data_IF_012288574402
#
_entry.id   IF_012288574402
#
_cell.length_a   1.000
_cell.length_b   1.000
_cell.length_c   1.000
_cell.angle_alpha   90.00
_cell.angle_beta   90.00
_cell.angle_gamma   90.00
#
_symmetry.space_group_name_H-M   'P 1'
#
loop_
_entity.id
_entity.type
_entity.pdbx_description
1 polymer ?
#
# COMPACT_ATOMS: atom_id res chain seq x y z
N UNK A 1 -20.55 -29.36 14.76
CA UNK A 1 -19.37 -29.69 15.52
C UNK A 1 -18.06 -28.80 14.91
N UNK A 2 -18.60 -27.88 13.40
CA UNK A 2 -17.67 -27.61 12.67
C UNK A 2 -16.75 -26.49 13.34
N UNK A 3 -18.03 -25.29 14.02
CA UNK A 3 -17.77 -24.41 14.67
C UNK A 3 -16.59 -24.83 15.88
N UNK A 4 -17.14 -25.64 16.62
CA UNK A 4 -15.92 -26.03 18.05
C UNK A 4 -14.61 -26.80 17.33
N UNK A 5 -14.38 -27.40 16.48
CA UNK A 5 -13.29 -27.45 15.57
C UNK A 5 -12.26 -26.16 15.42
N UNK A 6 -13.02 -25.49 14.74
CA UNK A 6 -12.26 -24.11 14.33
C UNK A 6 -11.85 -23.15 15.67
N UNK A 7 -12.80 -23.36 16.66
CA UNK A 7 -12.55 -22.75 18.17
C UNK A 7 -11.33 -23.23 18.85
N UNK A 8 -11.29 -24.76 18.94
CA UNK A 8 -10.13 -25.58 19.39
C UNK A 8 -8.74 -25.35 18.79
N UNK A 9 -9.19 -25.19 17.55
CA UNK A 9 -7.49 -24.92 16.70
C UNK A 9 -7.03 -23.69 16.80
N UNK A 10 -7.76 -22.51 16.61
CA UNK A 10 -7.47 -20.88 17.41
C UNK A 10 -7.05 -20.74 18.54
N UNK A 11 -7.65 -21.43 19.68
CA UNK A 11 -6.66 -21.55 20.90
C UNK A 11 -5.70 -22.50 21.26
N UNK A 12 -5.57 -23.85 20.53
CA UNK A 12 -4.00 -24.15 20.20
C UNK A 12 -3.41 -23.80 19.82
N UNK A 13 -3.37 -22.58 18.71
CA UNK A 13 -2.31 -22.20 17.98
C UNK A 13 -2.22 -20.76 18.90
N UNK A 14 -3.17 -20.39 19.21
CA UNK A 14 -2.53 -19.12 20.97
C UNK A 14 -1.84 -19.50 21.15
N UNK A 15 -1.67 -20.90 22.33
CA UNK A 15 -1.15 -21.26 23.27
C UNK A 15 0.19 -21.41 22.71
N UNK A 16 0.70 -22.05 21.29
CA UNK A 16 1.79 -22.39 20.60
C UNK A 16 2.69 -21.38 20.59
N UNK A 17 2.16 -20.72 19.94
CA UNK A 17 2.71 -19.06 19.92
C UNK A 17 2.75 -18.30 20.73
N UNK A 18 2.28 -18.63 21.89
CA UNK A 18 2.39 -17.88 23.78
C UNK A 18 3.55 -16.86 23.86
N UNK A 19 4.66 -17.16 23.47
CA UNK A 19 6.08 -16.35 23.55
C UNK A 19 6.04 -15.41 22.17
N UNK A 20 5.51 -15.35 20.90
CA UNK A 20 5.50 -14.35 20.24
C UNK A 20 4.49 -13.64 19.92
N UNK A 21 4.60 -11.88 19.73
CA UNK A 21 3.60 -11.11 19.38
C UNK A 21 2.92 -11.34 18.54
N UNK A 22 1.57 -11.59 18.70
CA UNK A 22 0.31 -11.69 17.94
C UNK A 22 -0.70 -11.07 17.75
N UNK A 23 -1.26 -10.70 16.65
CA UNK A 23 -2.81 -10.12 16.92
C UNK A 23 -3.59 -11.25 16.25
N UNK A 24 -5.00 -10.97 16.30
CA UNK A 24 -5.70 -11.50 16.05
C UNK A 24 -6.32 -11.39 14.10
N UNK A 25 -4.91 -10.61 13.63
CA UNK A 25 -4.79 -10.73 12.32
C UNK A 25 -3.63 -11.68 11.38
N UNK A 26 -2.72 -11.66 12.31
CA UNK A 26 -1.19 -12.68 12.32
C UNK A 26 -0.34 -11.85 13.40
N UNK A 27 0.96 -12.17 12.82
CA UNK A 27 2.13 -11.88 14.02
C UNK A 27 2.46 -10.32 13.50
N UNK A 28 2.86 -9.88 14.39
CA UNK A 28 3.50 -8.49 14.39
C UNK A 28 4.57 -8.35 13.70
N UNK A 29 4.69 -7.07 12.91
CA UNK A 29 5.77 -6.83 11.52
C UNK A 29 6.99 -7.53 12.06
N UNK A 30 7.71 -7.21 13.29
CA UNK A 30 8.75 -8.05 13.22
C UNK A 30 9.60 -9.48 13.49
N UNK A 31 8.20 -10.17 13.93
CA UNK A 31 8.11 -12.20 13.95
C UNK A 31 7.93 -12.25 12.73
N UNK A 32 6.82 -11.66 11.84
CA UNK A 32 6.44 -11.79 10.54
C UNK A 32 7.95 -12.03 9.51
N UNK A 33 8.28 -10.44 10.28
CA UNK A 33 9.76 -10.93 9.17
C UNK A 33 10.58 -12.09 9.50
N UNK A 34 11.29 -11.94 10.70
CA UNK A 34 12.15 -12.82 10.87
C UNK A 34 11.83 -14.12 10.21
N UNK A 35 10.33 -14.76 10.88
CA UNK A 35 9.70 -16.45 10.08
C UNK A 35 9.41 -16.04 8.58
N UNK A 36 9.86 -14.89 7.87
CA UNK A 36 9.78 -14.79 6.70
C UNK A 36 11.49 -14.49 5.93
N UNK A 37 12.23 -14.32 6.69
CA UNK A 37 13.71 -14.72 6.46
C UNK A 37 14.17 -16.53 6.94
N UNK A 38 13.41 -16.72 7.35
CA UNK A 38 14.05 -18.24 8.10
C UNK A 38 13.32 -19.36 6.56
N UNK A 39 11.97 -18.59 6.06
CA UNK A 39 11.93 -19.14 4.36
C UNK A 39 12.43 -18.83 3.40
N UNK A 40 13.07 -17.16 3.62
CA UNK A 40 13.99 -16.74 2.30
C UNK A 40 15.21 -17.58 2.34
N UNK A 41 15.69 -17.85 3.46
CA UNK A 41 17.43 -18.09 3.81
C UNK A 41 17.03 -19.85 3.36
N UNK A 42 16.19 -20.61 2.93
CA UNK A 42 16.13 -22.08 2.03
C UNK A 42 16.05 -21.80 0.78
N UNK A 43 15.82 -20.72 0.14
CA UNK A 43 15.66 -21.10 -1.01
C UNK A 43 16.60 -21.17 -2.38
N UNK A 44 16.30 -21.71 -3.45
CA UNK A 44 17.36 -21.59 -4.50
C UNK A 44 17.76 -19.84 -4.75
N UNK A 45 18.89 -19.23 -4.73
CA UNK A 45 19.11 -17.83 -4.60
C UNK A 45 19.39 -17.73 -6.32
N UNK A 46 19.42 -18.46 -7.46
CA UNK A 46 19.42 -18.36 -8.53
C UNK A 46 18.52 -18.06 -8.85
N UNK A 47 17.21 -18.37 -8.88
CA UNK A 47 15.30 -18.25 -9.19
C UNK A 47 15.25 -17.04 -8.95
N UNK A 48 14.74 -15.79 -10.00
CA UNK A 48 14.17 -14.98 -9.27
C UNK A 48 12.74 -15.01 -8.61
N UNK A 49 12.59 -14.19 -7.23
CA UNK A 49 12.06 -13.95 -6.54
C UNK A 49 10.69 -13.15 -6.30
N UNK A 50 9.97 -13.16 -6.22
CA UNK A 50 8.84 -11.62 -5.95
C UNK A 50 8.29 -12.25 -4.28
N UNK A 51 8.40 -11.34 -3.63
CA UNK A 51 7.97 -11.78 -2.58
C UNK A 51 6.64 -10.72 -1.75
N UNK A 52 5.86 -10.65 -1.45
CA UNK A 52 4.80 -9.37 -1.09
C UNK A 52 4.71 -9.67 0.50
N UNK A 53 4.49 -8.85 1.44
CA UNK A 53 4.34 -8.71 2.52
C UNK A 53 3.36 -7.60 2.80
N UNK A 54 2.60 -8.08 4.13
CA UNK A 54 1.21 -7.25 4.58
C UNK A 54 2.00 -7.05 5.62
N UNK A 55 2.30 -6.00 5.95
CA UNK A 55 2.13 -5.69 7.60
C UNK A 55 1.08 -5.53 8.54
N UNK A 56 1.00 -5.58 9.84
CA UNK A 56 -0.41 -5.45 10.30
C UNK A 56 -0.31 -4.57 12.16
N UNK A 57 0.71 -4.46 12.59
CA UNK A 57 0.77 -3.34 13.37
C UNK A 57 0.67 -2.46 13.43
N UNK A 58 0.34 -1.89 12.10
CA UNK A 58 -0.10 -0.19 12.54
C UNK A 58 -2.06 -0.43 12.10
N UNK A 59 -2.27 -1.52 11.60
CA UNK A 59 -3.54 -1.59 11.62
C UNK A 59 -4.76 -1.72 12.92
N UNK A 60 -4.80 -1.46 13.98
CA UNK A 60 -5.04 -1.08 14.99
C UNK A 60 -4.84 -0.10 16.01
N UNK A 61 -5.79 1.02 16.05
CA UNK A 61 -5.57 2.41 17.33
C UNK A 61 -4.53 2.09 18.30
N UNK A 62 -5.11 0.89 18.68
CA UNK A 62 -4.18 0.40 19.79
C UNK A 62 -2.94 -0.31 19.55
N UNK A 63 -1.79 0.26 19.77
CA UNK A 63 -0.65 -0.66 19.67
C UNK A 63 -0.37 -1.68 20.96
N UNK A 64 0.22 -2.55 20.41
CA UNK A 64 0.37 -3.95 21.37
C UNK A 64 1.48 -5.05 20.88
N UNK A 65 2.13 -5.10 22.14
CA UNK A 65 2.86 -6.67 21.65
C UNK A 65 2.73 -7.15 23.39
N UNK A 66 3.24 -8.59 23.30
CA UNK A 66 2.98 -9.01 24.58
C UNK A 66 3.69 -8.65 25.71
N UNK A 67 4.65 -8.14 25.85
CA UNK A 67 5.84 -7.23 26.45
C UNK A 67 5.37 -5.73 26.39
N UNK A 68 4.79 -5.67 27.75
CA UNK A 68 4.07 -4.07 28.06
C UNK A 68 4.99 -3.27 28.18
N UNK A 69 6.06 -3.74 28.77
CA UNK A 69 7.11 -2.48 28.98
C UNK A 69 7.38 -1.98 27.34
N UNK A 70 8.12 -2.76 26.75
CA UNK A 70 8.29 -2.67 25.62
C UNK A 70 7.52 -1.49 24.28
N UNK A 71 6.05 -1.43 25.15
CA UNK A 71 4.78 -1.39 24.17
C UNK A 71 4.96 0.47 25.02
N UNK A 72 5.33 -0.02 26.33
CA UNK A 72 5.00 1.80 26.75
C UNK A 72 6.49 2.45 26.50
N UNK A 73 7.84 1.93 25.80
CA UNK A 73 8.56 2.34 25.09
C UNK A 73 8.31 2.94 23.98
N UNK A 74 7.47 2.48 23.14
CA UNK A 74 7.32 2.77 21.96
C UNK A 74 6.55 4.09 22.14
N UNK A 75 4.95 4.20 22.76
CA UNK A 75 4.73 5.28 23.71
C UNK A 75 5.27 6.68 24.10
N UNK A 76 6.58 6.24 25.12
CA UNK A 76 7.16 7.45 25.47
C UNK A 76 8.09 8.36 23.81
N UNK A 77 8.62 7.15 23.52
CA UNK A 77 9.15 7.58 21.66
C UNK A 77 8.30 8.63 20.95
N UNK A 78 6.86 7.87 21.25
CA UNK A 78 6.16 9.41 20.81
C UNK A 78 5.94 10.02 21.02
N UNK A 79 5.15 10.18 22.18
CA UNK A 79 5.13 11.23 23.27
C UNK A 79 6.97 12.35 22.89
N UNK A 80 7.88 11.67 22.95
CA UNK A 80 8.87 12.54 22.98
C UNK A 80 8.80 13.50 21.24
N UNK A 81 8.30 13.02 20.14
CA UNK A 81 8.12 13.34 18.90
C UNK A 81 7.35 14.41 18.65
N UNK A 82 5.95 14.44 19.23
CA UNK A 82 4.56 14.63 19.08
C UNK A 82 4.99 16.40 20.45
N UNK A 83 5.76 16.29 21.47
CA UNK A 83 6.15 17.34 22.13
C UNK A 83 7.41 18.44 20.86
N UNK A 84 7.86 17.42 20.09
CA UNK A 84 8.55 18.51 19.13
C UNK A 84 8.04 18.98 18.20
N UNK A 85 6.73 18.95 17.73
CA UNK A 85 5.67 19.58 16.98
C UNK A 85 5.34 20.55 17.66
N UNK A 86 5.05 21.90 16.74
CA UNK A 86 3.70 23.03 17.25
C UNK A 86 2.78 22.63 18.17
N UNK A 87 2.31 23.34 18.82
CA UNK A 87 1.92 23.19 19.61
C UNK A 87 -0.06 22.72 19.21
N UNK A 88 -0.66 23.20 18.08
CA UNK A 88 -1.68 23.08 17.37
C UNK A 88 -2.05 21.62 16.50
N UNK A 89 -0.51 21.18 16.52
CA UNK A 89 -0.62 19.93 16.28
C UNK A 89 -0.59 18.71 16.68
N UNK A 90 0.24 19.14 17.63
CA UNK A 90 0.14 18.24 18.94
C UNK A 90 -1.05 17.45 19.49
N UNK A 91 -2.10 18.26 19.74
CA UNK A 91 -3.29 17.80 19.76
C UNK A 91 -3.91 16.90 18.85
N UNK A 92 -3.76 17.31 17.48
CA UNK A 92 -4.03 15.99 16.52
C UNK A 92 -3.40 14.63 16.33
N UNK A 93 -1.97 15.12 16.87
CA UNK A 93 -1.15 13.90 17.09
C UNK A 93 -1.23 12.67 18.28
N UNK A 94 -1.62 13.69 19.04
CA UNK A 94 -2.04 12.80 20.51
C UNK A 94 -3.42 11.60 20.26
N UNK A 95 -4.02 12.42 19.19
CA UNK A 95 -5.68 11.44 19.63
C UNK A 95 -4.96 10.05 18.64
N UNK A 96 -3.97 10.42 17.52
CA UNK A 96 -3.34 9.10 17.19
C UNK A 96 -2.12 8.35 17.61
N UNK A 97 -2.05 8.48 18.62
CA UNK A 97 -0.35 8.16 19.21
C UNK A 97 -0.21 6.61 19.24
N UNK A 98 -1.46 5.88 19.65
CA UNK A 98 -0.95 4.32 19.11
C UNK A 98 -0.61 4.15 18.12
N UNK A 99 -1.10 4.67 16.79
CA UNK A 99 -0.89 4.90 15.24
C UNK A 99 0.51 5.21 15.02
N UNK A 100 0.98 6.03 16.16
CA UNK A 100 2.38 6.75 15.70
C UNK A 100 3.43 5.57 16.33
N UNK A 101 3.18 4.90 17.49
CA UNK A 101 4.08 4.12 18.42
C UNK A 101 4.15 2.87 17.50
N UNK A 102 2.95 2.86 16.83
CA UNK A 102 2.78 1.25 15.85
C UNK A 102 3.91 1.44 14.83
N UNK A 103 3.73 2.89 14.29
CA UNK A 103 4.84 3.52 12.98
C UNK A 103 5.76 3.21 13.73
N UNK A 104 6.77 4.11 14.53
CA UNK A 104 8.03 3.61 14.57
C UNK A 104 8.45 1.95 15.59
N UNK A 105 7.50 1.18 15.68
CA UNK A 105 7.69 -0.04 15.53
C UNK A 105 7.75 -0.57 13.91
N UNK A 106 6.86 -0.34 13.42
CA UNK A 106 6.81 -0.84 11.75
C UNK A 106 8.08 -0.57 11.07
N UNK A 107 8.68 0.65 11.53
CA UNK A 107 9.70 1.66 10.90
C UNK A 107 10.83 0.32 11.02
N UNK A 108 11.10 0.35 12.70
CA UNK A 108 12.40 -0.95 12.77
C UNK A 108 12.22 -2.03 12.49
N UNK A 109 10.64 -2.76 12.25
CA UNK A 109 10.47 -3.55 11.66
C UNK A 109 11.24 -3.81 10.57
N UNK A 110 10.64 -3.03 9.11
CA UNK A 110 11.43 -3.03 8.39
C UNK A 110 13.06 -2.59 8.06
N UNK A 111 13.05 -1.90 9.08
CA UNK A 111 14.99 -1.71 8.92
C UNK A 111 15.79 -2.55 9.26
N UNK A 112 15.13 -3.80 10.23
CA UNK A 112 15.23 -4.95 10.57
C UNK A 112 15.50 -5.99 9.35
N UNK A 113 14.55 -5.94 8.39
CA UNK A 113 14.02 -6.79 7.54
C UNK A 113 15.13 -6.39 6.56
N UNK A 114 15.02 -5.15 6.35
CA UNK A 114 15.63 -4.40 4.77
C UNK A 114 17.53 -5.04 5.08
N UNK A 115 17.85 -4.83 6.46
CA UNK A 115 19.13 -5.47 6.64
C UNK A 115 19.19 -6.78 6.83
N UNK A 116 18.72 -7.48 6.89
CA UNK A 116 18.76 -8.91 7.27
C UNK A 116 18.61 -9.55 5.76
N UNK A 117 17.76 -8.82 5.06
CA UNK A 117 17.84 -9.18 3.38
C UNK A 117 18.64 -9.19 2.95
N UNK A 118 19.47 -7.93 3.32
CA UNK A 118 20.98 -7.41 2.82
C UNK A 118 21.74 -8.01 3.17
N UNK A 119 22.10 -8.78 4.15
CA UNK A 119 23.38 -9.50 4.74
C UNK A 119 23.35 -10.64 3.97
N UNK A 120 22.06 -11.25 3.62
CA UNK A 120 21.79 -12.77 2.66
C UNK A 120 21.78 -12.66 1.46
N UNK A 121 21.05 -11.71 0.31
CA UNK A 121 21.35 -11.45 -0.52
C UNK A 121 22.34 -10.40 -0.70
N UNK A 122 23.86 -10.67 -0.35
CA UNK A 122 25.12 -9.80 -0.66
C UNK A 122 25.33 -8.94 -2.13
N UNK A 123 25.02 -9.52 -3.22
CA UNK A 123 24.97 -9.18 -4.66
C UNK A 123 24.29 -8.25 -4.83
N UNK A 124 23.35 -7.49 -4.11
CA UNK A 124 22.83 -6.43 -4.56
C UNK A 124 21.58 -6.18 -5.45
N UNK A 125 21.59 -7.55 -5.45
CA UNK A 125 20.63 -8.03 -7.14
C UNK A 125 19.00 -7.85 -6.32
N UNK A 126 18.41 -6.60 -5.82
CA UNK A 126 17.29 -6.52 -5.21
C UNK A 126 16.45 -5.46 -5.46
N UNK A 127 15.41 -4.99 -5.02
CA UNK A 127 14.33 -4.06 -4.81
C UNK A 127 13.55 -3.88 -4.13
N UNK A 128 13.44 -3.18 -3.41
CA UNK A 128 12.43 -2.90 -2.21
C UNK A 128 11.32 -2.55 -2.48
N UNK A 129 9.98 -2.23 -2.97
CA UNK A 129 9.14 -1.27 -2.83
C UNK A 129 7.80 -1.27 -1.80
N UNK A 130 8.20 -0.15 -0.83
CA UNK A 130 7.00 0.07 0.39
C UNK A 130 6.10 0.65 -0.28
N UNK A 131 5.48 0.47 0.13
CA UNK A 131 3.84 1.19 0.10
C UNK A 131 2.34 1.13 1.20
N UNK A 132 1.93 2.19 1.66
CA UNK A 132 1.00 1.74 2.33
C UNK A 132 -0.34 1.21 1.47
N UNK A 133 -1.39 -0.05 1.98
CA UNK A 133 -2.39 -0.27 1.18
C UNK A 133 -3.69 0.54 0.78
N UNK A 134 -3.73 1.66 2.06
CA UNK A 134 -4.22 2.61 2.16
C UNK A 134 -3.77 3.99 3.84
N UNK A 135 -4.65 4.70 3.23
CA UNK A 135 -4.12 5.71 4.31
C UNK A 135 -4.79 5.79 5.75
N UNK A 136 -4.40 5.83 6.72
CA UNK A 136 -4.95 5.92 8.24
C UNK A 136 -6.12 7.44 8.08
N UNK A 137 -7.76 6.69 8.54
CA UNK A 137 -8.72 8.03 8.28
C UNK A 137 -8.97 8.00 9.08
N UNK A 138 -7.82 9.26 9.05
CA UNK A 138 -8.12 10.69 10.17
C UNK A 138 -8.79 11.51 9.60
N UNK A 139 -9.52 12.52 10.30
CA UNK A 139 -10.18 13.64 9.44
C UNK A 139 -9.16 14.67 9.57
N UNK A 140 -8.93 15.32 8.01
CA UNK A 140 -8.42 15.93 7.13
C UNK A 140 -9.24 16.94 6.68
N UNK A 141 -8.84 18.06 6.71
CA UNK A 141 -9.66 19.07 5.80
C UNK A 141 -9.14 19.21 4.11
N UNK A 142 -8.25 18.24 3.89
CA UNK A 142 -7.82 18.24 2.58
C UNK A 142 -8.75 16.27 2.02
N UNK A 143 -9.28 16.17 1.24
CA UNK A 143 -10.02 14.97 0.68
C UNK A 143 -8.86 13.81 0.59
N UNK A 144 -7.92 14.59 -0.32
CA UNK A 144 -6.89 13.58 -0.97
C UNK A 144 -5.89 12.82 0.64
N UNK A 145 -5.99 13.17 1.37
CA UNK A 145 -5.24 12.77 2.45
C UNK A 145 -5.83 11.58 2.83
N UNK A 146 -7.21 11.45 2.43
CA UNK A 146 -7.36 9.58 2.37
C UNK A 146 -7.30 8.89 1.99
N UNK A 147 -6.52 9.54 0.80
CA UNK A 147 -6.24 8.01 -0.15
C UNK A 147 -4.30 8.32 -0.57
N UNK A 148 -4.08 9.56 0.38
CA UNK A 148 -2.43 9.88 0.10
C UNK A 148 -1.58 8.88 0.85
N UNK A 149 -0.87 8.10 0.28
CA UNK A 149 0.30 6.60 1.28
C UNK A 149 1.73 7.23 0.30
N UNK A 150 2.39 6.64 1.44
CA UNK A 150 4.06 6.57 0.80
C UNK A 150 4.52 5.70 -0.41
N UNK A 151 5.42 5.98 -0.94
CA UNK A 151 5.77 5.02 -1.89
C UNK A 151 7.18 5.14 -1.73
N UNK A 152 7.86 3.83 -1.37
CA UNK A 152 9.29 4.01 -1.56
C UNK A 152 9.93 2.93 -1.97
N UNK A 153 10.85 3.53 -3.06
CA UNK A 153 11.46 2.41 -3.71
C UNK A 153 13.13 2.41 -3.78
N UNK A 154 13.46 1.39 -3.17
CA UNK A 154 15.10 1.01 -2.30
C UNK A 154 15.59 -0.12 -3.10
N UNK A 155 17.04 0.43 -3.37
CA UNK A 155 17.38 -0.54 -4.07
C UNK A 155 19.46 -0.08 -4.14
N UNK A 156 20.13 -1.51 -3.62
CA UNK A 156 21.63 -1.13 -3.71
C UNK A 156 21.63 -0.56 -4.93
N UNK A 157 21.76 -0.88 -6.42
CA UNK A 157 21.88 -0.62 -7.55
C UNK A 157 20.96 0.99 -8.13
N UNK A 158 20.01 1.96 -7.02
CA UNK A 158 19.71 3.29 -7.24
C UNK A 158 21.53 3.90 -7.26
N UNK A 159 21.71 4.54 -7.88
CA UNK A 159 23.01 5.13 -7.47
C UNK A 159 22.79 6.62 -6.59
N UNK A 160 21.34 7.39 -6.54
CA UNK A 160 21.52 8.37 -5.46
C UNK A 160 20.07 8.05 -5.07
N UNK A 161 19.72 8.89 -4.02
CA UNK A 161 18.26 9.15 -3.89
C UNK A 161 17.77 10.39 -4.34
N UNK A 162 16.64 10.14 -5.15
CA UNK A 162 15.90 11.07 -6.01
C UNK A 162 14.60 11.45 -5.26
N UNK A 163 13.95 12.90 -5.30
CA UNK A 163 12.43 12.63 -4.79
C UNK A 163 11.85 13.20 -5.70
N UNK A 164 10.92 12.58 -6.62
CA UNK A 164 9.77 13.38 -7.06
C UNK A 164 8.28 13.17 -6.33
N UNK A 165 7.87 14.35 -7.20
CA UNK A 165 6.44 15.02 -6.80
C UNK A 165 5.54 14.81 -7.55
N UNK A 166 5.44 13.94 -8.61
CA UNK A 166 4.57 13.71 -9.71
C UNK A 166 3.61 12.56 -8.49
N UNK A 167 2.15 12.63 -9.05
CA UNK A 167 1.21 12.20 -8.64
C UNK A 167 1.32 10.46 -9.68
N UNK A 168 1.36 9.60 -8.25
CA UNK A 168 1.18 8.60 -9.07
C UNK A 168 0.56 7.53 -8.18
N UNK A 169 0.15 6.34 -8.77
CA UNK A 169 -1.09 5.26 -7.77
C UNK A 169 -0.29 3.65 -8.03
N UNK A 170 -1.09 3.29 -6.76
CA UNK A 170 -0.40 1.60 -7.25
C UNK A 170 -0.51 0.98 -7.98
N UNK A 171 -1.58 1.73 -9.10
CA UNK A 171 -1.69 0.72 -10.57
C UNK A 171 -0.25 0.63 -11.23
N UNK A 172 0.34 1.80 -10.68
CA UNK A 172 1.30 2.02 -11.88
C UNK A 172 2.79 1.49 -11.35
N UNK A 173 2.72 0.78 -9.97
CA UNK A 173 4.02 -0.47 -9.51
C UNK A 173 4.09 -1.74 -10.44
N UNK A 174 3.11 -2.20 -10.59
CA UNK A 174 3.19 -3.43 -11.67
C UNK A 174 4.07 -3.18 -13.21
N UNK A 175 3.31 -2.17 -13.79
CA UNK A 175 3.86 -1.34 -14.96
C UNK A 175 5.18 -1.31 -14.88
N UNK A 176 5.50 -0.48 -13.90
CA UNK A 176 6.85 0.01 -14.22
C UNK A 176 8.07 -1.21 -13.61
N UNK A 177 7.41 -2.13 -12.51
CA UNK A 177 8.03 -3.38 -12.62
C UNK A 177 8.50 -4.37 -13.78
N UNK A 178 7.46 -4.50 -14.67
CA UNK A 178 7.64 -5.12 -15.74
C UNK A 178 8.22 -4.69 -16.81
N UNK A 179 8.68 -2.79 -16.98
CA UNK A 179 9.23 -2.32 -18.02
C UNK A 179 10.42 -2.66 -17.34
N UNK A 180 11.47 -2.62 -15.94
CA UNK A 180 12.44 -2.98 -15.56
C UNK A 180 12.64 -4.39 -15.89
N UNK A 181 12.12 -5.07 -15.54
CA UNK A 181 12.58 -6.46 -16.25
C UNK A 181 12.33 -6.68 -17.48
N UNK A 182 11.77 -6.21 -18.08
CA UNK A 182 11.92 -6.09 -19.55
C UNK A 182 13.00 -5.45 -19.87
N UNK A 183 13.24 -4.21 -20.27
CA UNK A 183 14.70 -3.78 -20.02
C UNK A 183 15.68 -4.23 -19.99
N UNK A 184 15.85 -4.71 -18.64
CA UNK A 184 17.15 -5.06 -17.95
C UNK A 184 17.48 -6.98 -17.60
N UNK A 185 16.21 -7.44 -18.23
CA UNK A 185 16.61 -8.96 -17.61
C UNK A 185 16.06 -9.46 -18.51
N UNK A 186 15.23 -9.07 -19.82
CA UNK A 186 15.30 -9.81 -21.18
C UNK A 186 13.72 -11.01 -20.64
N UNK A 187 12.86 -9.63 -20.15
CA UNK A 187 11.41 -10.85 -19.44
C UNK A 187 10.60 -10.33 -20.97
N UNK A 188 10.34 -12.20 -21.19
CA UNK A 188 8.98 -11.67 -22.28
C UNK A 188 7.78 -11.41 -21.61
N UNK A 189 7.21 -10.15 -22.07
CA UNK A 189 6.17 -9.52 -21.61
C UNK A 189 5.28 -9.31 -22.50
N UNK A 190 3.73 -9.99 -22.12
CA UNK A 190 2.73 -9.67 -23.70
C UNK A 190 2.84 -8.16 -24.35
N UNK A 191 2.45 -8.36 -25.43
CA UNK A 191 2.64 -7.42 -26.65
C UNK A 191 0.86 -6.57 -26.29
N UNK A 192 -0.02 -7.26 -25.70
CA UNK A 192 -1.38 -6.78 -24.95
C UNK A 192 -1.67 -6.40 -23.35
N UNK A 193 -1.49 -5.64 -22.75
CA UNK A 193 -1.59 -5.04 -21.53
C UNK A 193 -3.18 -4.78 -21.01
N UNK A 194 -3.48 -5.16 -20.03
CA UNK A 194 -5.03 -4.56 -19.75
C UNK A 194 -5.04 -3.50 -18.66
N UNK A 195 -3.69 -3.06 -18.02
CA UNK A 195 -3.82 -2.60 -16.80
C UNK A 195 -3.89 -1.12 -17.46
N UNK A 196 -4.97 -0.55 -15.89
CA UNK A 196 -4.96 0.51 -15.98
C UNK A 196 -3.71 1.78 -15.60
N UNK A 197 -3.37 1.21 -14.91
CA UNK A 197 -2.09 2.20 -15.07
C UNK A 197 -1.23 2.25 -15.96
N UNK A 198 0.44 3.08 -15.72
CA UNK A 198 1.26 3.29 -16.73
C UNK A 198 2.51 3.16 -16.05
N UNK A 199 3.79 3.20 -16.65
CA UNK A 199 4.78 3.65 -15.91
C UNK A 199 4.98 4.79 -14.94
N UNK A 200 5.90 4.08 -13.47
CA UNK A 200 6.02 5.54 -12.54
C UNK A 200 6.28 6.89 -13.27
N UNK A 201 5.47 7.57 -13.10
CA UNK A 201 6.07 9.17 -13.46
C UNK A 201 7.30 9.87 -12.67
N UNK A 202 8.27 10.39 -13.37
CA UNK A 202 9.38 10.69 -12.54
C UNK A 202 10.24 11.93 -13.19
N UNK A 203 9.33 12.80 -13.41
CA UNK A 203 9.21 13.88 -13.22
C UNK A 203 9.35 14.56 -11.84
N UNK A 204 10.32 15.49 -11.40
CA UNK A 204 10.84 15.82 -10.80
C UNK A 204 9.81 17.24 -10.23
N UNK A 205 9.61 17.98 -10.90
CA UNK A 205 8.58 19.19 -10.58
C UNK A 205 6.70 18.21 -10.16
N UNK A 206 6.40 19.46 -9.66
CA UNK A 206 4.63 18.56 -9.21
C UNK A 206 4.50 18.46 -10.70
N UNK A 207 3.49 17.18 -10.72
CA UNK A 207 2.62 16.74 -12.42
C UNK A 207 1.85 15.29 -11.67
N UNK A 208 0.33 15.67 -12.24
CA UNK A 208 0.11 15.00 -12.19
C UNK A 208 -0.91 14.47 -13.64
N UNK A 209 -0.64 13.32 -13.76
CA UNK A 209 -1.19 12.77 -15.24
C UNK A 209 -2.51 11.38 -15.00
N UNK A 210 -2.87 11.44 -13.60
CA UNK A 210 -3.56 10.50 -13.17
C UNK A 210 -5.13 10.45 -14.36
N UNK A 211 -5.62 8.80 -14.12
CA UNK A 211 -6.84 8.90 -14.42
C UNK A 211 -7.29 7.51 -13.43
N UNK A 212 -7.97 8.08 -12.65
CA UNK A 212 -8.18 6.89 -11.38
C UNK A 212 -9.50 7.48 -10.67
N UNK A 213 -10.39 6.19 -10.52
CA UNK A 213 -11.58 6.39 -9.39
C UNK A 213 -10.89 6.04 -8.17
N UNK A 214 -11.71 6.39 -6.54
CA UNK A 214 -10.73 5.99 -5.20
C UNK A 214 -12.22 4.78 -4.87
N UNK A 215 -11.85 4.68 -4.13
CA UNK A 215 -12.88 3.15 -3.31
C UNK A 215 -12.81 3.74 -2.01
N UNK A 216 -14.04 3.97 -1.28
CA UNK A 216 -13.80 5.43 -0.07
C UNK A 216 -14.16 3.55 0.91
N UNK A 217 -14.43 3.70 2.07
CA UNK A 217 -14.26 3.22 3.11
C UNK A 217 -15.66 2.31 2.66
N UNK A 218 -16.75 3.12 2.81
CA UNK A 218 -18.33 2.64 2.49
C UNK A 218 -18.19 1.89 1.60
N UNK A 219 -17.40 1.57 0.74
CA UNK A 219 -17.61 0.49 -0.48
C UNK A 219 -17.96 0.92 -1.89
N UNK A 220 -18.10 2.77 -1.80
CA UNK A 220 -18.55 3.23 -3.26
C UNK A 220 -17.69 4.14 -3.28
N UNK A 221 -17.60 4.32 -4.76
CA UNK A 221 -17.04 5.26 -5.43
C UNK A 221 -17.69 6.33 -6.07
N UNK A 222 -16.87 7.44 -5.09
CA UNK A 222 -17.18 8.82 -5.17
C UNK A 222 -16.31 10.19 -5.57
N UNK A 223 -14.94 9.24 -5.74
CA UNK A 223 -13.73 10.36 -6.06
C UNK A 223 -13.10 10.09 -7.03
N UNK A 224 -11.94 10.88 -7.88
CA UNK A 224 -11.14 10.38 -8.75
C UNK A 224 -10.19 11.39 -8.82
N UNK A 225 -9.18 11.09 -9.44
CA UNK A 225 -8.18 12.49 -10.13
C UNK A 225 -8.36 11.82 -11.71
N UNK A 226 -8.41 12.98 -12.42
CA UNK A 226 -8.67 12.82 -13.90
C UNK A 226 -7.69 14.10 -14.29
N UNK A 227 -6.11 13.94 -14.39
CA UNK A 227 -4.78 14.89 -14.76
C UNK A 227 -5.10 15.37 -13.55
N UNK A 228 -4.75 16.73 -13.99
CA UNK A 228 -4.59 17.47 -12.70
C UNK A 228 -6.16 17.83 -11.97
N UNK A 229 -6.82 17.49 -11.81
CA UNK A 229 -8.38 17.48 -11.59
C UNK A 229 -8.57 16.54 -10.31
N UNK A 230 -8.95 16.94 -9.26
CA UNK A 230 -9.44 15.98 -8.22
C UNK A 230 -11.22 15.88 -8.73
N UNK A 231 -12.00 14.91 -8.24
CA UNK A 231 -13.10 15.21 -9.06
C UNK A 231 -14.00 14.35 -7.53
N UNK A 232 -15.22 14.89 -7.02
CA UNK A 232 -15.98 14.39 -6.26
C UNK A 232 -17.58 14.33 -6.29
N UNK A 233 -18.18 13.27 -6.06
CA UNK A 233 -20.19 13.12 -6.14
C UNK A 233 -20.48 13.09 -4.73
N UNK A 234 -19.72 13.52 -3.96
CA UNK A 234 -20.10 12.90 -2.34
C UNK A 234 -21.30 13.95 -2.37
N UNK A 235 -22.42 13.47 -1.78
CA UNK A 235 -23.82 14.39 -1.44
C UNK A 235 -24.50 14.68 -2.91
N UNK A 236 -24.15 13.51 -3.22
CA UNK A 236 -25.09 14.05 -4.93
C UNK A 236 -24.38 15.36 -5.29
N UNK A 237 -23.37 15.92 -4.91
CA UNK A 237 -23.04 17.47 -5.68
C UNK A 237 -21.97 17.16 -6.10
N UNK A 238 -21.93 17.17 -7.71
CA UNK A 238 -20.47 17.16 -8.10
C UNK A 238 -19.43 18.87 -8.55
N UNK A 239 -18.41 18.14 -7.97
CA UNK A 239 -17.70 19.42 -7.63
C UNK A 239 -16.18 18.84 -8.36
N UNK A 240 -15.09 19.78 -8.72
CA UNK A 240 -14.25 19.42 -9.22
C UNK A 240 -12.95 20.39 -8.48
N UNK A 241 -11.82 19.93 -8.60
CA UNK A 241 -10.42 20.67 -7.91
C UNK A 241 -9.64 20.74 -8.69
N UNK A 242 -9.02 21.68 -9.11
CA UNK A 242 -7.48 22.22 -9.75
C UNK A 242 -6.48 21.49 -8.02
N UNK A 243 -5.66 20.85 -8.72
CA UNK A 243 -4.81 19.96 -7.71
C UNK A 243 -3.27 21.01 -7.81
N UNK A 244 -2.97 21.54 -7.04
CA UNK A 244 -1.75 22.85 -7.16
C UNK A 244 -0.24 21.75 -6.36
N UNK A 245 0.42 22.27 -6.56
CA UNK A 245 1.65 21.27 -5.83
C UNK A 245 1.64 21.35 -3.92
N UNK A 246 1.53 20.24 -3.65
CA UNK A 246 1.41 20.20 -2.11
C UNK A 246 0.47 19.00 -2.53
N UNK A 247 -0.51 18.67 -3.10
CA UNK A 247 -2.01 18.75 -2.97
C UNK A 247 -3.14 19.12 -2.79
N UNK A 248 -2.65 20.76 -2.74
CA UNK A 248 -3.19 21.50 -2.37
C UNK A 248 -4.95 21.72 -3.38
N UNK A 249 -5.92 21.82 -2.68
CA UNK A 249 -7.01 21.90 -4.18
C UNK A 249 -7.38 23.79 -4.33
N UNK A 250 -7.79 23.68 -5.54
CA UNK A 250 -8.85 25.09 -5.71
C UNK A 250 -9.79 24.96 -6.59
N UNK A 251 -11.42 25.23 -5.73
CA UNK A 251 -12.21 24.63 -6.84
C UNK A 251 -12.45 25.28 -7.64
N UNK A 252 -12.83 24.20 -8.62
CA UNK A 252 -13.48 25.24 -10.04
C UNK A 252 -14.84 25.34 -10.22
N UNK A 253 -15.12 26.17 -10.83
CA UNK A 253 -16.30 26.66 -11.32
C UNK A 253 -17.17 26.58 -12.44
N UNK A 254 -16.01 26.13 -13.16
CA UNK A 254 -16.53 25.86 -14.72
C UNK A 254 -17.34 24.81 -14.95
N UNK A 255 -18.03 24.82 -15.23
CA UNK A 255 -19.17 23.93 -15.89
C UNK A 255 -19.01 22.80 -16.70
N UNK A 256 -18.27 23.18 -18.09
CA UNK A 256 -17.53 22.88 -19.01
C UNK A 256 -16.81 21.71 -18.55
N UNK A 257 -15.77 22.00 -17.90
CA UNK A 257 -14.83 21.03 -16.92
C UNK A 257 -15.47 20.43 -16.46
N UNK A 258 -16.32 20.59 -15.45
CA UNK A 258 -17.14 19.89 -14.79
C UNK A 258 -17.85 18.56 -15.30
N UNK A 259 -18.66 19.43 -16.40
CA UNK A 259 -19.08 18.25 -17.01
C UNK A 259 -18.45 16.96 -17.84
N UNK A 260 -17.00 17.75 -18.20
CA UNK A 260 -16.56 16.75 -19.15
C UNK A 260 -15.88 15.64 -18.04
N UNK A 261 -15.11 16.13 -16.72
CA UNK A 261 -14.44 15.48 -16.09
C UNK A 261 -16.04 14.13 -15.91
N UNK A 262 -16.58 14.81 -15.07
CA UNK A 262 -18.08 13.97 -14.97
C UNK A 262 -18.05 12.88 -15.65
N UNK A 263 -18.17 13.11 -17.17
CA UNK A 263 -17.98 12.01 -18.29
C UNK A 263 -16.84 10.47 -18.13
N UNK A 264 -16.09 11.56 -17.89
CA UNK A 264 -14.77 10.39 -17.80
C UNK A 264 -14.90 10.07 -16.58
N UNK A 265 -15.52 10.08 -15.26
CA UNK A 265 -15.63 9.42 -14.22
C UNK A 265 -16.33 8.79 -14.23
N UNK A 266 -17.48 8.60 -15.34
CA UNK A 266 -18.83 7.93 -14.90
C UNK A 266 -18.48 6.54 -16.45
N UNK A 267 -17.33 6.71 -17.10
CA UNK A 267 -17.03 5.96 -18.18
C UNK A 267 -16.25 5.18 -17.22
N UNK A 268 -15.19 5.61 -16.41
CA UNK A 268 -14.45 4.81 -15.57
C UNK A 268 -15.07 3.40 -14.95
N UNK A 269 -16.01 4.46 -13.81
CA UNK A 269 -16.69 3.29 -13.03
C UNK A 269 -17.66 2.81 -13.79
N UNK A 270 -18.59 2.51 -14.84
CA UNK A 270 -19.25 1.64 -15.58
C UNK A 270 -18.45 1.00 -16.43
N UNK A 271 -16.84 1.16 -16.73
CA UNK A 271 -15.67 -0.17 -16.87
C UNK A 271 -15.47 -1.09 -15.92
N UNK A 272 -15.18 -0.68 -14.67
CA UNK A 272 -14.92 -1.17 -13.16
C UNK A 272 -15.96 -2.27 -12.96
N UNK A 273 -17.68 -1.50 -13.04
CA UNK A 273 -18.57 -2.21 -12.67
C UNK A 273 -18.86 -3.21 -13.98
N UNK A 274 -18.67 -3.26 -14.65
CA UNK A 274 -18.92 -4.02 -15.81
C UNK A 274 -17.85 -5.16 -16.10
N UNK A 275 -16.50 -4.91 -15.42
CA UNK A 275 -15.91 -5.87 -15.61
C UNK A 275 -16.03 -6.95 -14.34
N UNK A 276 -16.21 -6.20 -13.17
CA UNK A 276 -16.17 -6.98 -12.29
C UNK A 276 -18.16 -7.97 -12.13
N UNK A 277 -18.87 -7.24 -12.79
CA UNK A 277 -20.12 -8.41 -13.17
C UNK A 277 -20.09 -8.81 -13.90
N UNK A 278 -19.06 -9.30 -15.22
CA UNK A 278 -18.64 -10.04 -15.89
C UNK A 278 -17.62 -11.09 -15.96
N UNK A 279 -17.21 -10.64 -14.92
CA UNK A 279 -15.50 -11.12 -14.63
C UNK A 279 -14.68 -11.53 -15.73
N UNK A 280 -14.46 -10.40 -16.70
CA UNK A 280 -14.17 -9.84 -18.20
C UNK A 280 -13.88 -8.65 -18.00
N UNK A 281 -12.51 -8.93 -18.46
CA UNK A 281 -11.34 -7.39 -18.39
C UNK A 281 -11.22 -7.50 -20.36
N UNK A 282 -10.69 -8.92 -20.50
CA UNK A 282 -10.84 -8.64 -21.76
C UNK A 282 -11.77 -9.91 -23.23
N UNK A 283 -12.20 -9.70 -24.13
CA UNK A 283 -12.86 -10.58 -24.95
C UNK A 283 -12.39 -11.75 -24.38
N UNK A 284 -11.14 -12.17 -25.23
CA UNK A 284 -10.31 -13.37 -24.49
C UNK A 284 -9.43 -13.73 -23.15
N UNK A 285 -9.43 -14.48 -22.88
CA UNK A 285 -8.57 -14.65 -21.82
C UNK A 285 -6.85 -14.49 -22.57
N UNK A 286 -6.31 -13.61 -21.46
CA UNK A 286 -4.74 -13.00 -22.26
C UNK A 286 -3.64 -14.65 -21.59
N UNK A 287 -4.02 -15.17 -21.34
CA UNK A 287 -3.30 -16.78 -21.03
C UNK A 287 -4.45 -17.44 -21.03
N UNK A 288 -5.02 -17.92 -22.49
CA UNK A 288 -5.57 -19.46 -22.29
C UNK A 288 -5.18 -20.52 -21.86
N UNK A 289 -3.86 -20.90 -21.18
CA UNK A 289 -3.60 -22.40 -21.39
C UNK A 289 -2.49 -21.88 -19.77
N UNK A 290 -2.46 -20.72 -19.05
CA UNK A 290 -1.71 -20.54 -18.28
C UNK A 290 -2.07 -21.30 -16.87
N UNK A 291 -1.38 -22.43 -16.63
CA UNK A 291 -1.75 -23.16 -15.31
C UNK A 291 -1.26 -22.78 -14.47
N UNK A 292 -1.80 -21.45 -13.54
CA UNK A 292 -1.19 -21.28 -12.09
C UNK A 292 -0.97 -22.36 -11.45
N UNK A 293 0.34 -23.00 -11.06
CA UNK A 293 0.48 -23.71 -9.97
C UNK A 293 0.12 -23.21 -8.78
N UNK A 294 -1.04 -23.19 -7.80
CA UNK A 294 -1.18 -22.74 -6.75
C UNK A 294 -0.35 -23.61 -5.66
N UNK A 295 0.93 -22.69 -5.66
CA UNK A 295 1.84 -23.17 -4.37
C UNK A 295 1.08 -23.18 -3.45
N UNK A 296 0.60 -24.08 -2.38
CA UNK A 296 -0.21 -24.42 -1.51
C UNK A 296 0.44 -23.70 -0.75
N UNK A 297 -1.39 -22.90 0.09
CA UNK A 297 -1.45 -21.96 0.90
C UNK A 297 -0.41 -22.63 1.63
N UNK A 298 0.85 -21.63 2.34
CA UNK A 298 1.42 -22.07 3.45
C UNK A 298 0.34 -21.87 4.53
N UNK A 299 -0.32 -22.82 5.25
CA UNK A 299 -0.76 -22.81 6.36
C UNK A 299 0.13 -22.85 7.50
N UNK A 300 0.65 -21.90 7.90
CA UNK A 300 1.56 -22.42 9.39
C UNK A 300 0.97 -23.28 9.98
N UNK A 301 1.66 -24.19 10.29
CA UNK A 301 1.03 -25.07 11.58
C UNK A 301 1.63 -24.81 12.35
#
# INVERSE_FOLDING_TARGET
SSLRKRKNTTEQKKKENSHYDYTDWGYQDRVMFEKSMDIIEQRDENLPNLDLFMTVSQHDKRFRLNDKERVETYYERAREIIASLPDEEQNKMNDIIGHLAATIYGDEAIEYFVKRYSEFYNDGNYIFVITGDHSLNINSDNPLDAFHVPLIIWSPMLKKPELFNSVVSHNDIVPTLNALLRDNYNLKTPTEIHWVGKELDTIKDFHCDLKTCFLRYTRTIFDGIFENYYYTTENYKKKAFYIKDKLQLEEVNDEEIIKNINEKFNALVYADNYSYTNNQITKNPLFPHAKFKVIKEFVFD
#
